data_IF_877360935442
#
_entry.id   IF_877360935442
#
_cell.length_a   1.000
_cell.length_b   1.000
_cell.length_c   1.000
_cell.angle_alpha   90.00
_cell.angle_beta   90.00
_cell.angle_gamma   90.00
#
_symmetry.space_group_name_H-M   'P 1'
#
loop_
_entity.id
_entity.type
_entity.pdbx_description
1 polymer ?
#
# COMPACT_ATOMS: atom_id res chain seq x y z
N UNK A 1 34.03 -22.22 4.78
CA UNK A 1 33.19 -22.61 6.26
C UNK A 1 33.59 -22.30 7.34
N UNK A 2 33.24 -20.81 7.73
CA UNK A 2 33.70 -20.77 9.40
C UNK A 2 32.21 -20.81 9.79
N UNK A 3 32.14 -21.24 10.72
CA UNK A 3 30.75 -20.99 11.83
C UNK A 3 30.99 -19.53 12.52
N UNK A 4 30.15 -18.79 12.00
CA UNK A 4 30.01 -17.42 12.40
C UNK A 4 29.11 -17.93 14.03
N UNK A 5 29.76 -17.55 14.80
CA UNK A 5 30.11 -17.69 16.29
C UNK A 5 28.34 -16.69 16.70
N UNK A 6 27.57 -17.02 17.10
CA UNK A 6 26.26 -16.60 17.37
C UNK A 6 26.19 -14.93 17.93
N UNK A 7 26.24 -14.43 17.26
CA UNK A 7 25.89 -12.91 17.81
C UNK A 7 24.75 -13.12 18.71
N UNK A 8 24.86 -12.93 20.32
CA UNK A 8 23.25 -13.15 21.05
C UNK A 8 22.25 -11.71 20.40
N UNK A 9 21.31 -11.65 19.74
CA UNK A 9 20.24 -11.33 19.04
C UNK A 9 19.80 -10.38 20.48
N UNK A 10 20.16 -9.04 20.45
CA UNK A 10 19.75 -8.01 21.86
C UNK A 10 17.96 -7.69 21.41
N UNK A 11 17.42 -8.47 21.95
CA UNK A 11 15.79 -7.43 21.59
C UNK A 11 15.58 -6.52 22.60
N UNK A 12 15.49 -5.56 21.77
CA UNK A 12 15.40 -3.64 22.21
C UNK A 12 13.72 -3.87 22.62
N UNK A 13 12.93 -3.54 23.69
CA UNK A 13 11.45 -3.05 23.93
C UNK A 13 11.08 -1.56 24.59
N UNK A 14 10.18 -0.98 24.07
CA UNK A 14 9.59 0.04 24.63
C UNK A 14 8.62 -0.19 25.39
N UNK A 15 8.35 1.27 26.67
CA UNK A 15 6.84 0.92 27.46
C UNK A 15 5.92 2.01 26.70
N UNK A 16 4.64 1.83 26.61
CA UNK A 16 3.36 2.33 26.92
C UNK A 16 2.53 2.62 27.73
N UNK A 17 2.36 3.39 28.49
CA UNK A 17 1.43 3.75 29.67
C UNK A 17 0.05 3.56 28.73
N UNK A 18 -0.80 3.40 30.04
CA UNK A 18 -2.10 3.08 30.10
C UNK A 18 -3.02 4.69 29.49
N UNK A 19 -2.19 6.00 29.76
CA UNK A 19 -3.08 6.73 29.22
C UNK A 19 -2.30 6.99 27.33
N UNK A 20 -1.97 6.32 26.85
CA UNK A 20 -1.30 6.30 25.76
C UNK A 20 -0.05 6.98 24.96
N UNK A 21 0.98 6.95 26.37
CA UNK A 21 1.86 7.63 26.06
C UNK A 21 3.20 6.77 25.98
N UNK A 22 4.24 6.76 25.21
CA UNK A 22 5.85 6.05 25.56
C UNK A 22 6.50 6.70 26.56
N UNK A 23 6.97 5.51 27.21
CA UNK A 23 8.45 6.16 28.62
C UNK A 23 9.81 6.65 27.51
N UNK A 24 10.10 7.98 27.29
CA UNK A 24 10.72 8.41 27.01
C UNK A 24 12.24 8.71 28.20
N UNK A 25 13.44 9.58 27.86
CA UNK A 25 13.99 10.28 28.34
C UNK A 25 14.53 11.67 27.60
N UNK A 26 14.54 12.51 28.39
CA UNK A 26 15.40 13.76 27.96
C UNK A 26 16.80 14.17 28.45
N UNK A 27 17.82 14.59 27.93
CA UNK A 27 18.03 15.56 28.56
C UNK A 27 17.85 16.30 29.94
N UNK A 28 19.16 16.31 30.93
CA UNK A 28 18.77 17.26 32.19
C UNK A 28 17.39 16.26 33.43
N UNK A 29 17.81 14.62 33.25
CA UNK A 29 17.64 14.07 34.79
C UNK A 29 16.03 13.71 34.74
N UNK A 30 14.77 13.76 33.53
CA UNK A 30 13.21 13.71 33.81
C UNK A 30 12.88 12.65 32.57
N UNK A 31 12.18 11.74 33.19
CA UNK A 31 11.67 10.55 32.29
C UNK A 31 10.68 11.78 31.87
N UNK A 32 10.21 11.17 30.93
CA UNK A 32 8.78 11.81 29.90
C UNK A 32 7.70 11.31 29.60
N UNK A 33 6.69 11.40 29.40
CA UNK A 33 5.89 10.91 28.75
C UNK A 33 5.69 11.63 26.93
N UNK A 34 5.89 11.03 25.76
CA UNK A 34 5.71 11.19 24.36
C UNK A 34 4.41 10.71 23.72
N UNK A 35 3.38 11.80 23.78
CA UNK A 35 1.75 11.49 23.20
C UNK A 35 1.52 11.34 21.38
N UNK A 36 2.61 11.68 21.18
CA UNK A 36 2.46 11.71 18.98
C UNK A 36 3.29 10.75 18.42
N UNK A 37 3.19 9.92 18.00
CA UNK A 37 3.81 9.63 16.72
C UNK A 37 3.51 10.56 15.59
N UNK A 38 4.47 10.72 14.87
CA UNK A 38 6.02 9.94 15.11
C UNK A 38 7.02 10.43 16.31
N UNK A 39 7.40 9.27 17.32
CA UNK A 39 7.98 9.52 18.26
C UNK A 39 9.36 9.18 17.70
N UNK A 40 10.55 10.48 18.05
CA UNK A 40 12.01 9.77 18.27
C UNK A 40 12.57 9.03 18.79
N UNK A 41 12.71 7.62 17.91
CA UNK A 41 12.92 6.33 18.75
C UNK A 41 14.77 6.32 19.57
N UNK A 42 15.55 7.55 19.17
CA UNK A 42 16.32 7.53 20.37
C UNK A 42 15.96 8.27 21.59
N UNK A 43 14.64 8.98 21.57
CA UNK A 43 14.64 9.46 22.51
C UNK A 43 13.53 8.63 23.69
N UNK A 44 13.55 7.64 23.25
CA UNK A 44 12.79 6.51 24.03
C UNK A 44 13.66 5.79 24.82
N UNK A 45 13.07 5.48 25.91
CA UNK A 45 13.23 4.33 27.18
C UNK A 45 13.14 3.38 26.76
N UNK A 46 14.39 2.23 26.65
CA UNK A 46 14.50 1.14 25.45
C UNK A 46 15.47 0.42 26.87
N UNK A 47 14.52 -1.13 27.38
CA UNK A 47 15.36 -2.65 27.67
C UNK A 47 15.53 -3.09 26.95
N UNK A 48 17.25 -4.00 27.16
CA UNK A 48 17.68 -5.04 26.28
C UNK A 48 17.64 -6.17 27.24
N UNK A 49 16.72 -7.04 26.74
CA UNK A 49 16.92 -8.79 27.07
C UNK A 49 18.02 -9.23 26.45
N UNK A 50 19.14 -9.90 27.02
CA UNK A 50 19.90 -10.65 26.47
C UNK A 50 19.58 -12.07 26.10
N UNK A 51 18.47 -11.97 25.22
CA UNK A 51 18.17 -13.58 24.70
C UNK A 51 18.60 -14.97 23.83
N UNK A 52 18.72 -15.78 24.32
CA UNK A 52 19.86 -16.70 23.09
C UNK A 52 19.01 -17.02 21.99
N UNK A 53 17.87 -17.03 21.60
CA UNK A 53 16.86 -17.04 20.52
C UNK A 53 15.56 -16.48 20.25
N UNK A 54 15.55 -15.76 18.97
CA UNK A 54 15.05 -14.54 18.48
C UNK A 54 13.38 -14.69 18.25
N UNK A 55 13.10 -15.85 18.05
CA UNK A 55 11.51 -16.61 18.08
C UNK A 55 10.95 -17.60 18.81
N UNK A 56 11.71 -18.69 19.30
CA UNK A 56 11.08 -19.29 20.42
C UNK A 56 10.89 -19.09 21.74
N UNK A 57 11.75 -17.97 22.24
CA UNK A 57 11.67 -17.68 23.07
C UNK A 57 11.27 -16.52 23.70
N UNK A 58 10.47 -15.59 22.78
CA UNK A 58 9.51 -14.22 23.11
C UNK A 58 7.94 -15.62 23.41
N UNK A 59 7.80 -16.49 22.46
CA UNK A 59 6.71 -17.42 23.00
C UNK A 59 7.17 -18.18 24.04
N UNK A 60 8.24 -18.62 24.50
CA UNK A 60 8.40 -19.42 25.58
C UNK A 60 8.33 -18.50 26.97
N UNK A 61 8.64 -17.45 26.55
CA UNK A 61 8.67 -15.74 27.32
C UNK A 61 7.01 -16.04 28.20
N UNK A 62 6.66 -15.84 27.23
CA UNK A 62 5.15 -15.78 27.14
C UNK A 62 4.15 -17.19 27.77
N UNK A 63 4.57 -17.81 27.46
CA UNK A 63 4.58 -19.32 27.82
C UNK A 63 5.00 -20.16 28.83
N UNK A 64 5.74 -19.36 29.40
CA UNK A 64 6.79 -20.06 31.15
C UNK A 64 6.72 -18.96 31.57
N UNK A 65 6.19 -17.80 31.38
CA UNK A 65 5.70 -16.63 32.60
C UNK A 65 3.99 -17.16 33.07
N UNK A 66 4.33 -18.62 34.17
CA UNK A 66 3.72 -18.88 35.35
C UNK A 66 4.56 -17.49 36.22
N UNK A 67 3.98 -16.09 35.98
CA UNK A 67 3.93 -15.26 36.80
C UNK A 67 4.91 -14.70 37.34
N UNK A 68 6.35 -14.23 36.44
CA UNK A 68 7.51 -14.33 36.22
C UNK A 68 7.88 -12.98 36.95
N UNK A 69 9.07 -12.96 38.12
CA UNK A 69 9.59 -12.02 38.27
C UNK A 69 10.46 -11.99 38.22
N UNK A 70 11.16 -10.81 37.36
CA UNK A 70 12.26 -10.79 36.62
C UNK A 70 13.03 -9.11 37.60
N UNK A 71 14.50 -9.06 37.85
CA UNK A 71 14.75 -8.00 37.86
C UNK A 71 15.53 -7.19 36.67
N UNK A 72 15.15 -5.86 36.49
CA UNK A 72 15.52 -5.13 35.60
C UNK A 72 15.86 -4.14 35.85
N UNK A 73 16.66 -3.66 35.40
CA UNK A 73 17.68 -1.78 35.26
C UNK A 73 17.08 -1.13 35.13
N UNK A 74 15.98 0.11 35.79
CA UNK A 74 15.60 1.36 35.17
C UNK A 74 16.37 1.80 35.07
N UNK A 75 16.72 2.80 33.91
CA UNK A 75 17.23 3.90 33.67
C UNK A 75 16.74 5.18 35.10
N UNK A 76 17.46 5.48 35.64
CA UNK A 76 17.27 6.14 36.77
C UNK A 76 16.69 6.13 38.18
N UNK A 77 15.86 5.33 38.09
CA UNK A 77 15.07 4.38 38.89
C UNK A 77 15.90 3.34 39.28
N UNK A 78 16.71 2.89 39.13
CA UNK A 78 17.66 1.70 39.47
C UNK A 78 16.70 0.24 39.54
N UNK A 79 17.53 -0.80 39.97
CA UNK A 79 17.05 -2.16 40.09
C UNK A 79 15.08 -2.31 40.52
N UNK A 80 14.62 -2.79 39.71
CA UNK A 80 13.18 -3.13 40.15
C UNK A 80 12.94 -4.29 39.82
N UNK A 81 11.81 -4.55 40.49
CA UNK A 81 11.41 -5.80 40.38
C UNK A 81 9.89 -5.69 39.33
N UNK A 82 10.23 -6.48 38.07
CA UNK A 82 9.12 -6.66 36.78
C UNK A 82 8.13 -7.89 37.16
N UNK A 83 6.77 -7.90 37.23
CA UNK A 83 6.15 -8.63 37.14
C UNK A 83 5.57 -8.62 35.83
N UNK A 84 4.81 -10.00 35.53
CA UNK A 84 3.98 -9.75 33.92
C UNK A 84 2.68 -10.84 34.17
N UNK A 85 1.61 -10.20 34.07
CA UNK A 85 0.21 -10.67 34.37
C UNK A 85 0.26 -11.92 33.17
N UNK A 86 -0.51 -13.16 33.24
CA UNK A 86 -0.29 -14.24 33.04
C UNK A 86 -0.88 -13.78 31.44
N UNK A 87 -0.50 -14.42 30.51
CA UNK A 87 -0.32 -14.26 28.99
C UNK A 87 -0.66 -12.52 28.16
N UNK A 88 0.03 -11.94 29.03
CA UNK A 88 -0.41 -10.32 29.03
C UNK A 88 1.06 -9.74 28.44
N UNK A 89 1.15 -8.82 27.46
CA UNK A 89 2.55 -7.94 27.44
C UNK A 89 2.15 -6.75 28.47
N UNK A 90 1.74 -6.71 29.25
CA UNK A 90 1.74 -5.91 30.43
C UNK A 90 2.42 -6.23 31.62
N UNK A 91 2.91 -5.32 31.93
CA UNK A 91 3.85 -5.47 32.87
C UNK A 91 4.06 -4.09 33.95
N UNK A 92 4.27 -4.33 35.02
CA UNK A 92 4.41 -4.05 36.64
C UNK A 92 5.41 -3.86 36.89
N UNK A 93 6.13 -2.29 37.33
CA UNK A 93 7.54 -2.59 38.07
C UNK A 93 7.65 -2.17 39.49
N UNK A 94 8.11 -3.14 40.48
CA UNK A 94 8.28 -2.92 41.98
C UNK A 94 9.54 -2.54 42.41
N UNK A 95 10.00 -1.09 43.28
CA UNK A 95 10.84 -1.27 44.38
C UNK A 95 10.42 -1.21 45.52
N UNK A 96 11.19 -1.58 46.37
CA UNK A 96 11.01 -1.17 47.85
C UNK A 96 9.52 -1.29 48.32
N UNK A 97 8.75 -2.31 47.26
CA UNK A 97 7.42 -2.65 47.97
C UNK A 97 6.43 -1.63 47.57
N UNK A 98 6.87 -0.65 46.95
CA UNK A 98 5.79 0.19 45.53
C UNK A 98 5.94 0.02 44.43
N UNK A 99 4.94 0.34 43.49
CA UNK A 99 4.77 0.29 42.45
C UNK A 99 5.18 1.10 41.67
N UNK A 100 5.82 1.71 40.49
CA UNK A 100 6.01 2.65 39.50
C UNK A 100 4.52 2.98 39.00
N UNK A 101 3.63 4.09 38.93
CA UNK A 101 2.86 4.51 38.16
C UNK A 101 3.30 5.76 37.35
N UNK A 102 2.50 5.72 35.94
CA UNK A 102 2.01 6.63 35.16
C UNK A 102 0.59 7.56 35.23
N UNK A 103 0.71 8.81 35.82
CA UNK A 103 0.04 9.71 36.17
C UNK A 103 -0.17 10.62 34.85
N UNK A 104 -1.66 10.80 34.87
CA UNK A 104 -2.36 11.60 33.93
C UNK A 104 -1.67 12.91 33.20
N UNK A 105 -0.45 13.79 34.33
CA UNK A 105 0.14 14.62 34.66
C UNK A 105 1.67 14.60 33.07
N UNK A 106 1.78 13.56 33.04
CA UNK A 106 3.01 12.83 32.40
C UNK A 106 4.12 12.31 33.35
N UNK A 107 4.28 12.34 34.67
CA UNK A 107 5.33 12.07 35.68
C UNK A 107 5.13 10.57 35.78
N UNK A 108 6.13 9.51 36.12
CA UNK A 108 6.43 8.53 36.43
C UNK A 108 6.52 8.83 38.12
N UNK A 109 5.94 7.58 38.85
CA UNK A 109 6.12 7.82 40.27
C UNK A 109 5.65 6.51 41.06
N UNK A 110 6.89 6.26 41.45
CA UNK A 110 6.91 4.82 42.49
C UNK A 110 6.41 4.89 43.60
N UNK A 111 5.46 5.05 44.24
CA UNK A 111 5.03 5.32 45.50
C UNK A 111 3.60 4.34 46.01
N UNK A 112 3.31 3.76 44.97
CA UNK A 112 1.44 2.79 44.76
C UNK A 112 2.09 1.90 45.36
N UNK A 113 0.89 1.33 46.83
CA UNK A 113 0.82 -0.36 47.33
C UNK A 113 0.69 -1.13 46.47
N UNK A 114 -0.60 -0.82 45.62
CA UNK A 114 -1.54 -1.94 44.60
C UNK A 114 -0.91 -1.67 43.23
N UNK A 115 -1.00 -2.49 42.34
CA UNK A 115 -1.10 -2.40 40.90
C UNK A 115 -2.59 -2.25 40.67
N UNK A 116 -2.77 -1.46 40.21
CA UNK A 116 -3.86 -0.90 39.03
C UNK A 116 -3.49 -0.67 37.50
N UNK A 117 -4.38 0.32 37.41
CA UNK A 117 -4.19 0.30 35.30
C UNK A 117 -2.70 1.44 35.11
N UNK A 118 -2.99 1.91 36.25
CA UNK A 118 -1.35 3.00 35.74
C UNK A 118 -0.24 2.96 36.14
N UNK A 119 -0.48 1.62 36.72
CA UNK A 119 0.82 0.82 37.30
C UNK A 119 1.25 -0.10 36.21
N UNK A 120 0.36 -0.46 34.92
CA UNK A 120 0.99 -1.37 34.32
C UNK A 120 1.14 -0.55 32.74
N UNK A 121 2.19 -0.99 32.26
CA UNK A 121 2.72 -0.82 31.20
C UNK A 121 2.39 -1.40 30.13
N UNK A 122 2.09 -1.46 28.97
CA UNK A 122 2.34 -2.25 27.84
C UNK A 122 4.10 -2.31 27.81
N UNK A 123 4.20 -3.26 27.26
CA UNK A 123 5.85 -3.66 26.58
C UNK A 123 5.51 -4.21 25.29
N UNK A 124 6.31 -2.87 24.19
CA UNK A 124 6.62 -2.74 22.76
C UNK A 124 7.68 -3.69 22.36
N UNK A 125 8.14 -4.59 21.96
CA UNK A 125 9.23 -5.38 20.70
C UNK A 125 9.79 -3.92 20.18
N UNK A 126 10.80 -4.07 19.53
CA UNK A 126 11.08 -2.86 18.40
C UNK A 126 10.37 -3.28 17.30
N UNK A 127 10.31 -4.78 16.84
CA UNK A 127 9.25 -4.54 15.08
C UNK A 127 7.69 -4.53 15.42
N UNK A 128 7.29 -4.63 17.19
CA UNK A 128 6.28 -3.79 16.86
C UNK A 128 5.90 -2.20 16.88
N UNK A 129 6.75 -1.63 17.54
CA UNK A 129 7.29 -0.05 17.48
C UNK A 129 7.22 0.20 16.04
N UNK A 130 8.54 -0.20 15.58
CA UNK A 130 8.33 0.22 13.80
C UNK A 130 7.12 -0.15 12.79
N UNK A 131 6.45 -1.09 13.05
CA UNK A 131 5.21 -1.30 12.62
C UNK A 131 3.67 -0.32 13.00
N UNK A 132 4.11 0.40 14.33
CA UNK A 132 3.40 1.75 14.86
C UNK A 132 3.59 2.65 14.50
N UNK A 133 4.78 2.85 13.98
CA UNK A 133 5.84 3.83 13.10
C UNK A 133 5.10 4.06 12.04
N UNK A 134 5.07 2.71 11.08
CA UNK A 134 4.53 2.56 10.00
C UNK A 134 3.14 3.19 9.74
N UNK A 135 1.75 2.68 10.53
CA UNK A 135 0.53 2.98 10.73
C UNK A 135 0.93 4.47 10.98
N UNK A 136 1.00 4.86 12.02
CA UNK A 136 1.09 6.27 12.18
C UNK A 136 1.68 7.30 11.12
N UNK A 137 2.28 7.00 10.16
CA UNK A 137 3.34 7.48 9.22
C UNK A 137 2.80 7.77 7.80
N UNK A 138 1.23 6.93 7.95
CA UNK A 138 0.72 6.64 6.37
C UNK A 138 -0.93 6.61 6.87
N UNK A 139 -1.25 6.51 5.57
CA UNK A 139 -2.78 6.44 5.64
C UNK A 139 -3.29 4.82 4.94
N UNK A 140 -4.56 4.91 6.04
CA UNK A 140 -4.91 3.30 5.74
C UNK A 140 -6.30 3.25 5.31
N UNK A 141 -6.82 1.77 4.44
CA UNK A 141 -7.62 1.48 4.41
C UNK A 141 -8.32 0.08 5.70
N UNK A 142 -9.58 0.74 6.44
CA UNK A 142 -9.96 -0.28 7.44
C UNK A 142 -10.70 -1.45 6.05
N UNK A 143 -10.53 -2.23 5.90
CA UNK A 143 -11.00 -3.26 4.83
C UNK A 143 -12.47 -3.56 5.04
N UNK A 144 -12.68 -3.54 6.19
CA UNK A 144 -14.35 -4.10 6.41
C UNK A 144 -15.37 -3.14 5.78
N UNK A 145 -15.04 -1.64 5.65
CA UNK A 145 -15.68 -0.74 5.93
C UNK A 145 -15.16 -0.19 4.52
N UNK A 146 -14.33 -0.04 3.65
CA UNK A 146 -13.48 0.35 2.94
C UNK A 146 -13.44 2.22 3.36
N UNK A 147 -13.15 3.00 4.48
CA UNK A 147 -12.92 3.75 4.49
C UNK A 147 -11.35 4.15 4.61
N UNK A 148 -10.77 4.70 4.04
CA UNK A 148 -9.44 5.90 4.29
C UNK A 148 -9.92 6.43 5.20
N UNK A 149 -8.34 6.52 6.66
CA UNK A 149 -7.99 6.84 7.76
C UNK A 149 -7.05 7.32 7.90
N UNK A 150 -6.26 9.00 7.57
CA UNK A 150 -5.13 9.50 7.30
C UNK A 150 -4.73 9.41 8.48
N UNK A 151 -3.35 9.89 8.51
CA UNK A 151 -2.29 9.71 9.70
C UNK A 151 -3.36 10.52 11.08
N UNK A 152 -3.35 11.89 10.58
CA UNK A 152 -4.14 12.84 11.42
C UNK A 152 -5.49 12.41 12.11
N UNK A 153 -5.86 11.18 12.16
CA UNK A 153 -6.96 10.72 12.15
C UNK A 153 -6.73 9.50 13.53
N UNK A 154 -5.45 9.07 13.49
CA UNK A 154 -4.58 7.88 13.82
C UNK A 154 -4.09 8.72 15.26
N UNK A 155 -4.69 7.65 16.15
CA UNK A 155 -3.47 8.11 18.13
C UNK A 155 -3.65 7.24 18.54
N UNK A 156 -2.80 6.76 19.79
CA UNK A 156 -2.99 5.94 20.88
C UNK A 156 -3.71 6.72 21.60
N UNK A 157 -5.00 6.37 22.11
CA UNK A 157 -5.90 6.51 23.40
C UNK A 157 -5.42 6.27 24.60
N UNK A 158 -5.79 6.47 26.06
CA UNK A 158 -6.22 5.88 27.17
C UNK A 158 -6.78 4.72 27.25
N UNK A 159 -6.55 3.70 27.82
CA UNK A 159 -6.73 2.58 27.83
C UNK A 159 -6.37 1.74 26.86
N UNK A 160 -5.27 1.96 26.39
CA UNK A 160 -4.17 0.82 24.99
C UNK A 160 -4.74 1.07 24.31
N UNK A 161 -6.00 1.69 23.54
CA UNK A 161 -6.47 1.94 22.40
C UNK A 161 -5.94 2.60 21.31
N UNK A 162 -5.79 1.81 20.29
CA UNK A 162 -5.04 2.76 18.63
C UNK A 162 -6.80 2.96 18.12
N UNK A 163 -6.79 4.07 17.81
CA UNK A 163 -7.53 4.37 17.34
C UNK A 163 -7.31 4.55 15.72
N UNK A 164 -8.37 4.20 14.62
CA UNK A 164 -8.29 4.46 13.85
C UNK A 164 -9.39 5.41 12.44
N UNK A 165 -9.77 6.25 13.13
CA UNK A 165 -10.79 7.12 12.55
C UNK A 165 -11.67 6.81 13.63
N UNK A 166 -13.09 6.42 13.48
CA UNK A 166 -14.00 5.75 14.45
C UNK A 166 -14.17 5.07 15.16
N UNK A 167 -12.40 3.86 14.48
CA UNK A 167 -12.13 2.45 15.26
C UNK A 167 -11.35 2.29 16.35
N UNK A 168 -11.54 1.19 17.38
CA UNK A 168 -10.38 1.11 18.30
C UNK A 168 -10.21 -0.05 18.07
N UNK A 169 -9.12 -0.28 18.44
CA UNK A 169 -8.60 -1.91 18.85
C UNK A 169 -7.69 -1.88 19.94
N UNK A 170 -7.91 -2.52 20.89
CA UNK A 170 -7.13 -2.89 22.06
C UNK A 170 -5.84 -3.54 21.72
N UNK A 171 -4.56 -2.44 22.21
CA UNK A 171 -3.54 -2.84 21.65
C UNK A 171 -2.69 -4.33 22.09
N UNK A 172 -3.13 -5.03 23.38
CA UNK A 172 -2.53 -6.07 24.42
C UNK A 172 -2.88 -7.00 23.92
N UNK A 173 -4.13 -6.98 23.04
CA UNK A 173 -4.96 -8.23 22.19
C UNK A 173 -4.36 -7.99 20.60
N UNK A 174 -3.71 -7.00 20.01
CA UNK A 174 -3.55 -6.46 18.90
C UNK A 174 -1.98 -7.27 18.98
N UNK A 175 -1.13 -6.44 19.68
CA UNK A 175 0.77 -6.74 19.66
C UNK A 175 0.97 -8.38 19.90
N UNK A 176 2.23 -8.80 19.06
CA UNK A 176 2.64 -8.00 18.85
C UNK A 176 2.05 -8.33 16.93
N UNK A 177 1.70 -7.21 16.24
CA UNK A 177 1.27 -7.26 15.18
C UNK A 177 2.04 -8.17 13.83
N UNK A 178 1.28 -9.60 13.64
CA UNK A 178 1.79 -10.39 12.34
C UNK A 178 2.55 -9.66 11.29
N UNK A 179 3.64 -9.97 10.69
CA UNK A 179 4.63 -9.75 10.00
C UNK A 179 4.12 -10.31 8.22
N UNK A 180 3.69 -11.07 8.66
CA UNK A 180 3.63 -11.93 6.95
C UNK A 180 3.03 -11.08 5.86
N UNK A 181 2.06 -9.90 5.95
CA UNK A 181 2.18 -8.97 5.02
C UNK A 181 2.33 -7.58 5.06
N UNK A 182 3.55 -7.28 6.15
CA UNK A 182 4.03 -6.20 6.63
C UNK A 182 4.68 -5.83 5.30
N UNK A 183 5.13 -4.07 5.02
CA UNK A 183 4.49 -2.95 5.64
C UNK A 183 3.01 -2.61 5.14
N UNK A 184 2.38 -3.80 4.27
CA UNK A 184 0.99 -2.92 3.46
C UNK A 184 -0.41 -3.72 4.17
N UNK A 185 0.24 -4.67 5.21
CA UNK A 185 -0.78 -5.01 5.43
C UNK A 185 -1.06 -5.50 7.31
N UNK A 186 -1.98 -5.09 7.84
CA UNK A 186 -1.68 -5.52 9.49
C UNK A 186 -2.90 -6.00 9.75
N UNK A 187 -3.45 -7.31 10.72
CA UNK A 187 -4.52 -7.65 11.21
C UNK A 187 -4.80 -7.13 12.88
N UNK A 188 -5.56 -6.30 12.97
CA UNK A 188 -5.60 -5.79 14.50
C UNK A 188 -7.36 -6.39 14.80
N UNK A 189 -7.42 -6.76 16.02
CA UNK A 189 -8.29 -6.77 17.05
C UNK A 189 -9.25 -5.90 17.93
N UNK A 190 -10.36 -6.44 17.70
CA UNK A 190 -11.54 -5.76 18.86
C UNK A 190 -12.09 -6.79 19.70
N UNK A 191 -12.84 -6.57 20.72
CA UNK A 191 -13.77 -6.91 21.25
C UNK A 191 -13.31 -8.29 21.95
N UNK A 192 -11.62 -8.77 21.88
CA UNK A 192 -11.30 -10.09 21.87
C UNK A 192 -11.25 -10.87 21.10
N UNK A 193 -12.01 -10.82 19.67
CA UNK A 193 -12.45 -11.86 18.72
C UNK A 193 -12.59 -11.39 18.04
N UNK A 194 -13.03 -10.52 17.38
CA UNK A 194 -13.32 -9.71 16.13
C UNK A 194 -11.95 -9.02 15.40
N UNK A 195 -11.91 -9.51 14.47
CA UNK A 195 -10.68 -9.13 13.73
C UNK A 195 -10.53 -8.04 12.48
N UNK A 196 -9.93 -7.27 12.42
CA UNK A 196 -10.13 -6.37 10.69
C UNK A 196 -8.88 -6.17 10.38
N UNK A 197 -8.71 -5.97 8.97
CA UNK A 197 -7.45 -5.50 8.74
C UNK A 197 -6.98 -4.18 8.22
N UNK A 198 -5.99 -3.75 8.29
CA UNK A 198 -5.74 -2.83 7.51
C UNK A 198 -4.67 -2.38 6.43
N UNK A 199 -4.83 -1.97 5.06
CA UNK A 199 -4.41 -2.23 3.95
C UNK A 199 -2.96 -0.64 3.81
N UNK A 200 -2.11 -0.42 3.19
CA UNK A 200 -1.58 0.53 3.27
C UNK A 200 -2.35 1.48 1.63
N UNK A 201 -2.88 2.68 2.69
CA UNK A 201 -3.05 3.33 1.18
C UNK A 201 -2.19 4.79 0.68
N UNK A 202 -1.43 4.44 -0.24
CA UNK A 202 -0.32 5.15 -0.60
C UNK A 202 -0.04 4.90 -2.25
N UNK A 203 -1.51 5.49 -2.99
CA UNK A 203 -1.40 5.54 -4.45
C UNK A 203 -0.23 5.56 -5.13
N UNK A 204 0.23 4.88 -6.17
CA UNK A 204 0.81 5.19 -7.64
C UNK A 204 0.39 5.25 -8.85
N UNK A 205 0.24 6.25 -9.49
CA UNK A 205 -0.18 6.00 -10.96
C UNK A 205 0.72 6.08 -11.87
N UNK A 206 0.62 5.17 -12.62
CA UNK A 206 2.07 5.31 -13.78
C UNK A 206 1.58 5.30 -15.01
N UNK A 207 2.63 5.85 -16.09
CA UNK A 207 2.22 5.78 -17.32
C UNK A 207 3.60 5.55 -18.23
N UNK A 208 3.55 5.50 -19.55
CA UNK A 208 4.32 5.23 -20.40
C UNK A 208 3.98 5.80 -21.59
N UNK A 209 4.68 6.74 -22.02
CA UNK A 209 4.34 7.65 -22.71
C UNK A 209 5.66 8.18 -23.80
N UNK A 210 5.74 8.11 -25.51
CA UNK A 210 6.79 8.56 -26.31
C UNK A 210 5.97 8.77 -27.64
N UNK A 211 6.80 9.82 -27.74
CA UNK A 211 6.46 10.44 -29.19
C UNK A 211 5.34 11.44 -29.09
N UNK A 212 5.30 12.24 -30.17
CA UNK A 212 3.91 13.76 -30.73
C UNK A 212 2.63 12.66 -29.51
N UNK A 213 2.01 11.86 -30.63
CA UNK A 213 1.02 11.27 -30.60
C UNK A 213 0.27 10.95 -28.66
N UNK A 214 1.75 10.03 -28.54
CA UNK A 214 1.72 9.83 -27.28
C UNK A 214 1.54 11.10 -26.25
N UNK A 215 2.24 12.09 -26.43
CA UNK A 215 2.39 12.72 -25.58
C UNK A 215 1.07 13.80 -25.26
N UNK A 216 0.38 14.32 -26.47
CA UNK A 216 -0.71 14.70 -26.23
C UNK A 216 -1.82 14.21 -25.67
N UNK A 217 -2.08 12.79 -25.57
CA UNK A 217 -2.68 11.98 -24.23
C UNK A 217 -2.33 12.09 -23.15
N UNK A 218 -1.25 12.04 -22.76
CA UNK A 218 -0.70 12.16 -22.07
C UNK A 218 -0.83 13.03 -21.39
N UNK A 219 -0.83 14.43 -21.89
CA UNK A 219 -1.26 15.59 -21.32
C UNK A 219 -3.12 16.31 -20.83
N UNK A 220 -3.15 14.85 -21.77
CA UNK A 220 -5.07 15.20 -21.38
C UNK A 220 -5.52 14.45 -20.58
N UNK A 221 -4.58 12.95 -20.57
CA UNK A 221 -4.75 12.37 -19.23
C UNK A 221 -4.54 12.39 -18.02
N UNK A 222 -3.67 12.93 -17.93
CA UNK A 222 -3.06 13.91 -16.54
C UNK A 222 -3.52 14.98 -16.24
N UNK A 223 -4.15 16.02 -17.44
CA UNK A 223 -5.22 17.37 -16.70
C UNK A 223 -6.05 16.91 -16.16
N UNK A 224 -7.17 15.58 -16.85
CA UNK A 224 -8.63 14.93 -16.49
C UNK A 224 -8.24 13.98 -14.98
N UNK A 225 -7.14 13.82 -14.62
CA UNK A 225 -6.67 12.75 -13.50
C UNK A 225 -6.96 13.71 -12.24
N UNK A 226 -6.25 15.04 -12.33
CA UNK A 226 -6.06 15.48 -11.34
C UNK A 226 -7.37 16.86 -11.41
N UNK A 227 -8.00 17.18 -12.42
CA UNK A 227 -9.22 17.64 -12.53
C UNK A 227 -10.27 17.25 -11.55
N UNK A 228 -10.79 15.96 -12.29
CA UNK A 228 -11.97 15.38 -12.43
C UNK A 228 -11.67 14.22 -11.13
N UNK A 229 -10.42 13.23 -11.46
CA UNK A 229 -10.02 12.42 -11.23
C UNK A 229 -10.07 12.48 -9.20
N UNK A 230 -9.75 14.05 -9.04
CA UNK A 230 -9.34 14.52 -7.60
C UNK A 230 -7.86 13.89 -7.18
N UNK A 231 -7.21 13.20 -8.29
CA UNK A 231 -6.14 12.12 -7.37
C UNK A 231 -4.73 13.49 -7.21
N UNK A 232 -4.54 13.25 -5.47
CA UNK A 232 -3.56 13.59 -4.99
C UNK A 232 -2.13 13.06 -4.57
N UNK A 233 -2.32 11.28 -5.34
CA UNK A 233 -0.80 10.71 -5.10
C UNK A 233 0.35 10.89 -5.91
N UNK A 234 0.55 10.67 -6.07
CA UNK A 234 2.57 10.20 -6.34
C UNK A 234 1.77 9.59 -8.13
N UNK A 235 2.56 9.61 -9.09
CA UNK A 235 2.79 10.17 -10.52
C UNK A 235 3.82 9.49 -11.04
N UNK A 236 3.96 8.70 -11.59
CA UNK A 236 5.48 8.21 -12.83
C UNK A 236 5.29 8.31 -13.90
N UNK A 237 6.32 8.80 -14.57
CA UNK A 237 5.73 8.78 -16.32
C UNK A 237 7.49 8.36 -16.91
N UNK A 238 7.43 7.60 -16.96
CA UNK A 238 8.24 6.09 -18.53
C UNK A 238 8.30 7.39 -19.51
N UNK A 239 9.26 8.34 -20.01
CA UNK A 239 8.95 8.99 -21.62
C UNK A 239 10.29 9.55 -21.90
N UNK A 240 10.00 10.53 -22.68
CA UNK A 240 11.36 11.36 -23.74
C UNK A 240 11.16 12.78 -23.46
N UNK A 241 9.96 13.27 -22.13
CA UNK A 241 9.70 14.24 -22.05
C UNK A 241 10.32 14.71 -20.72
N UNK A 242 11.01 16.35 -20.12
CA UNK A 242 11.38 16.08 -18.77
C UNK A 242 9.71 16.22 -17.88
N UNK A 243 10.47 16.57 -16.66
CA UNK A 243 9.61 16.81 -16.10
C UNK A 243 8.42 18.45 -15.96
N UNK A 244 9.84 19.51 -15.89
CA UNK A 244 9.62 20.78 -16.66
C UNK A 244 8.25 20.82 -17.97
N UNK A 245 8.68 20.35 -18.89
CA UNK A 245 7.94 20.20 -20.05
C UNK A 245 6.40 19.46 -19.68
N UNK A 246 6.18 18.38 -18.88
CA UNK A 246 4.79 17.99 -18.08
C UNK A 246 4.39 19.18 -17.16
N UNK A 247 5.36 19.45 -16.28
CA UNK A 247 4.64 20.60 -14.98
C UNK A 247 3.57 21.67 -16.21
N UNK A 248 4.57 22.52 -17.15
CA UNK A 248 4.13 23.14 -17.90
C UNK A 248 3.05 23.42 -19.03
N UNK A 249 2.82 22.17 -18.87
CA UNK A 249 1.45 21.63 -19.55
C UNK A 249 0.29 21.11 -19.29
N UNK A 250 0.75 20.84 -17.56
CA UNK A 250 -0.68 20.08 -16.58
C UNK A 250 0.22 20.95 -15.71
N UNK A 251 -0.46 22.25 -15.62
CA UNK A 251 -0.09 23.43 -14.41
C UNK A 251 -0.68 23.05 -13.02
N UNK A 252 -1.98 21.80 -12.75
CA UNK A 252 -2.08 21.24 -11.51
C UNK A 252 -1.88 20.79 -11.04
N UNK A 253 -0.40 20.01 -11.48
CA UNK A 253 0.65 18.87 -10.65
C UNK A 253 1.36 19.77 -10.54
N UNK A 254 1.63 18.87 -9.16
CA UNK A 254 3.22 20.04 -8.21
C UNK A 254 4.42 18.98 -8.66
N UNK A 255 5.57 19.64 -8.38
CA UNK A 255 6.97 18.80 -8.47
C UNK A 255 6.75 17.99 -7.66
N UNK A 256 6.11 18.14 -6.44
CA UNK A 256 6.36 16.47 -5.60
C UNK A 256 5.58 15.45 -5.87
N UNK A 257 4.14 15.66 -6.83
CA UNK A 257 3.43 14.64 -7.14
C UNK A 257 4.50 14.10 -8.74
N UNK A 258 4.91 14.67 -9.43
CA UNK A 258 5.63 13.45 -10.48
C UNK A 258 6.64 13.29 -10.27
N UNK A 259 7.24 12.24 -10.66
CA UNK A 259 8.41 11.47 -10.90
C UNK A 259 8.69 11.37 -12.65
N UNK A 260 9.67 11.65 -13.06
CA UNK A 260 9.72 11.68 -14.58
C UNK A 260 11.23 10.27 -15.05
N UNK A 261 10.80 9.23 -15.78
CA UNK A 261 12.38 8.39 -16.07
C UNK A 261 12.02 8.45 -17.34
N UNK A 262 13.46 8.76 -18.27
CA UNK A 262 13.69 8.45 -19.09
C UNK A 262 13.11 7.23 -19.92
N UNK A 263 13.08 6.65 -20.64
CA UNK A 263 12.86 5.62 -21.10
C UNK A 263 13.69 5.35 -22.44
N UNK A 264 14.55 4.37 -22.85
CA UNK A 264 15.25 4.55 -24.23
C UNK A 264 14.46 3.94 -24.81
N UNK A 265 13.17 3.26 -25.09
CA UNK A 265 12.67 2.28 -26.10
C UNK A 265 12.51 3.20 -27.10
N UNK A 266 13.26 1.97 -28.32
CA UNK A 266 13.55 2.74 -29.74
C UNK A 266 12.71 2.10 -30.96
N UNK A 267 11.39 1.18 -30.38
CA UNK A 267 10.38 1.11 -30.91
C UNK A 267 9.29 0.54 -30.53
N UNK A 268 8.01 -0.02 -31.37
CA UNK A 268 6.65 0.03 -30.24
C UNK A 268 6.68 -0.94 -29.32
N UNK A 269 7.68 -2.28 -29.59
CA UNK A 269 7.86 -3.07 -28.75
C UNK A 269 8.01 -2.66 -27.46
N UNK A 270 9.40 -2.44 -27.37
CA UNK A 270 10.36 -1.78 -26.17
C UNK A 270 9.20 -0.73 -25.67
N UNK A 271 8.72 0.16 -26.20
CA UNK A 271 8.05 1.23 -25.29
C UNK A 271 6.53 0.27 -24.69
N UNK A 272 5.62 -0.54 -25.44
CA UNK A 272 4.56 -1.41 -24.59
C UNK A 272 5.46 -2.25 -23.67
N UNK A 273 6.80 -2.91 -23.78
CA UNK A 273 7.42 -3.09 -22.56
C UNK A 273 8.06 -2.31 -21.51
N UNK A 274 7.91 -1.08 -21.32
CA UNK A 274 8.02 0.06 -20.76
C UNK A 274 6.91 -0.20 -19.81
N UNK A 275 6.04 -0.93 -19.54
CA UNK A 275 5.18 -1.02 -18.38
C UNK A 275 5.68 -1.90 -17.85
N UNK A 276 6.60 -2.59 -18.18
CA UNK A 276 7.25 -3.41 -16.70
C UNK A 276 8.01 -3.11 -16.30
N UNK A 277 9.03 -1.48 -16.30
CA UNK A 277 10.22 -0.69 -15.82
C UNK A 277 9.62 -0.49 -14.46
N UNK A 278 8.49 -0.50 -14.01
CA UNK A 278 8.07 -0.32 -12.86
C UNK A 278 8.43 -1.30 -11.52
N UNK A 279 8.77 -2.38 -11.84
CA UNK A 279 9.45 -3.51 -11.05
C UNK A 279 10.64 -2.98 -10.66
N UNK A 280 11.51 -2.30 -11.55
CA UNK A 280 13.06 -2.16 -11.31
C UNK A 280 13.02 -1.05 -10.20
N UNK A 281 11.95 -0.44 -9.89
CA UNK A 281 11.87 1.44 -9.31
C UNK A 281 11.48 0.81 -7.76
N UNK A 282 13.08 1.06 -7.10
CA UNK A 282 12.66 0.80 -5.45
C UNK A 282 11.54 1.69 -4.88
N UNK A 283 11.16 2.94 -5.47
CA UNK A 283 10.40 3.98 -5.08
C UNK A 283 8.84 3.25 -4.92
N UNK A 284 8.63 2.44 -6.27
CA UNK A 284 7.45 1.74 -6.51
C UNK A 284 7.19 0.81 -5.82
N UNK A 285 8.08 0.53 -4.81
CA UNK A 285 7.67 -1.01 -3.87
C UNK A 285 6.75 -0.61 -2.77
N UNK A 286 7.21 0.70 -1.97
CA UNK A 286 6.66 1.14 -1.11
C UNK A 286 4.89 1.68 -1.07
N UNK A 287 4.53 1.87 -2.41
CA UNK A 287 3.83 2.20 -2.74
C UNK A 287 2.04 1.38 -2.71
N UNK A 288 1.19 1.47 -2.43
CA UNK A 288 -0.69 0.55 -2.87
C UNK A 288 -1.55 1.36 -2.76
N UNK A 289 -1.91 1.19 -3.94
CA UNK A 289 -1.78 0.53 -5.04
C UNK A 289 -0.74 0.87 -6.18
N UNK A 290 0.30 -0.14 -6.84
CA UNK A 290 0.46 0.64 -7.86
C UNK A 290 -0.22 0.75 -9.17
N UNK A 291 -0.74 1.40 -9.68
CA UNK A 291 -1.51 1.41 -10.91
C UNK A 291 -0.58 2.20 -12.95
N UNK A 292 -0.98 1.05 -13.44
CA UNK A 292 -0.88 1.75 -14.74
C UNK A 292 -1.80 1.67 -14.86
N UNK A 293 -1.74 3.06 -16.03
CA UNK A 293 -3.07 3.62 -16.78
C UNK A 293 -2.36 4.22 -18.33
N UNK A 294 -3.23 3.73 -19.23
CA UNK A 294 -2.55 4.48 -20.93
C UNK A 294 -3.09 5.59 -20.66
N UNK A 295 -2.17 6.18 -22.18
CA UNK A 295 -1.69 7.72 -22.08
C UNK A 295 -3.83 8.01 -22.64
N UNK A 296 -4.40 6.98 -23.06
CA UNK A 296 -5.60 7.61 -23.36
C UNK A 296 -6.97 6.99 -23.28
N UNK A 297 -6.65 7.30 -21.22
CA UNK A 297 -7.78 7.18 -20.84
C UNK A 297 -7.97 8.77 -20.13
N UNK A 298 -9.35 9.38 -20.50
CA UNK A 298 -10.14 10.64 -19.38
C UNK A 298 -10.17 9.74 -17.86
N UNK A 299 -10.09 10.59 -17.04
CA UNK A 299 -11.04 10.60 -15.86
C UNK A 299 -11.91 11.94 -15.34
N UNK A 300 -13.44 10.98 -15.69
CA UNK A 300 -14.48 11.56 -15.50
C UNK A 300 -15.36 11.94 -14.68
N UNK A 301 -14.31 11.11 -13.46
CA UNK A 301 -14.93 11.17 -12.11
C UNK A 301 -13.75 11.39 -10.74
N UNK A 302 -14.05 11.93 -9.43
CA UNK A 302 -13.53 10.95 -8.79
C UNK A 302 -13.10 9.72 -8.81
N UNK A 303 -11.98 9.03 -8.80
CA UNK A 303 -11.01 7.83 -8.50
C UNK A 303 -10.86 7.29 -7.36
N UNK A 304 -11.28 7.97 -5.97
CA UNK A 304 -10.54 7.52 -4.71
C UNK A 304 -11.16 6.20 -4.56
N UNK A 305 -12.79 5.83 -4.63
CA UNK A 305 -13.26 4.73 -4.63
C UNK A 305 -12.95 3.70 -5.54
N UNK A 306 -12.04 3.74 -7.09
CA UNK A 306 -11.56 3.22 -7.71
C UNK A 306 -10.17 2.75 -6.86
N UNK A 307 -9.65 3.48 -6.49
CA UNK A 307 -8.69 3.27 -5.80
C UNK A 307 -8.49 2.29 -4.67
N UNK A 308 -9.19 2.79 -4.00
CA UNK A 308 -10.14 1.72 -2.49
C UNK A 308 -9.95 0.43 -3.25
N UNK A 309 -10.88 0.24 -3.82
CA UNK A 309 -11.02 -0.99 -4.41
C UNK A 309 -10.02 -1.80 -4.93
N UNK A 310 -8.77 -0.69 -5.59
CA UNK A 310 -7.98 -1.99 -6.02
C UNK A 310 -7.23 -2.37 -5.13
N UNK A 311 -6.65 -1.14 -4.07
CA UNK A 311 -6.15 -1.79 -2.71
C UNK A 311 -6.77 -2.85 -2.35
N UNK A 312 -8.29 -2.84 -2.08
CA UNK A 312 -8.45 -4.11 -1.27
C UNK A 312 -9.00 -5.23 -2.32
N UNK A 313 -8.40 -5.33 -3.23
CA UNK A 313 -8.46 -6.35 -4.64
C UNK A 313 -7.83 -7.66 -3.67
N UNK A 314 -7.96 -8.40 -4.17
CA UNK A 314 -7.65 -10.23 -3.52
C UNK A 314 -6.25 -10.33 -4.36
N UNK A 315 -5.53 -9.83 -5.46
CA UNK A 315 -4.84 -9.89 -6.54
C UNK A 315 -4.70 -8.84 -7.26
N UNK A 316 -3.80 -8.67 -8.67
CA UNK A 316 -4.14 -7.85 -9.58
C UNK A 316 -5.43 -7.29 -10.16
N UNK A 317 -5.89 -6.62 -10.96
CA UNK A 317 -7.08 -6.15 -11.35
C UNK A 317 -7.23 -5.12 -12.67
N UNK A 318 -7.63 -5.61 -13.37
CA UNK A 318 -8.18 -5.12 -14.60
C UNK A 318 -9.78 -4.62 -15.37
N UNK A 319 -9.80 -3.78 -15.98
CA UNK A 319 -11.21 -4.14 -16.22
C UNK A 319 -11.53 -4.89 -17.53
N UNK A 320 -12.77 -5.73 -17.13
CA UNK A 320 -12.60 -6.99 -18.46
C UNK A 320 -12.98 -6.10 -19.98
N UNK A 321 -13.09 -6.94 -20.92
CA UNK A 321 -13.43 -6.50 -22.18
C UNK A 321 -14.75 -7.38 -22.75
N UNK A 322 -16.20 -7.39 -22.32
CA UNK A 322 -17.01 -7.75 -22.25
C UNK A 322 -17.14 -8.09 -23.78
N UNK A 323 -16.56 -7.46 -24.83
CA UNK A 323 -16.59 -7.31 -26.70
C UNK A 323 -15.85 -8.54 -26.69
N UNK A 324 -14.49 -8.91 -26.08
CA UNK A 324 -13.40 -9.70 -26.47
C UNK A 324 -13.43 -10.86 -25.87
N UNK A 325 -13.39 -12.00 -26.42
CA UNK A 325 -13.33 -13.38 -25.91
C UNK A 325 -12.07 -13.99 -26.06
N UNK A 326 -11.77 -14.72 -25.19
CA UNK A 326 -9.93 -15.52 -24.97
C UNK A 326 -9.77 -16.45 -26.12
N UNK A 327 -11.21 -17.45 -26.84
CA UNK A 327 -11.13 -17.81 -27.83
C UNK A 327 -10.78 -17.75 -29.07
N UNK A 328 -10.77 -16.20 -29.35
CA UNK A 328 -11.05 -15.88 -30.90
C UNK A 328 -10.11 -14.80 -30.86
N UNK A 329 -10.08 -13.65 -29.88
CA UNK A 329 -9.83 -12.07 -29.63
C UNK A 329 -8.50 -11.83 -29.83
N UNK A 330 -7.17 -11.93 -30.83
CA UNK A 330 -6.00 -11.62 -30.82
C UNK A 330 -5.78 -10.24 -29.97
N UNK A 331 -6.54 -9.51 -29.54
CA UNK A 331 -6.22 -8.31 -28.56
C UNK A 331 -6.17 -8.89 -27.47
N UNK A 332 -6.83 -9.99 -27.05
CA UNK A 332 -6.81 -10.81 -25.56
C UNK A 332 -5.99 -11.72 -25.24
N UNK A 333 -4.82 -12.27 -26.49
CA UNK A 333 -4.27 -13.44 -26.50
C UNK A 333 -4.57 -14.84 -26.84
N UNK A 334 -5.86 -14.61 -27.53
CA UNK A 334 -6.40 -16.25 -28.20
C UNK A 334 -5.33 -16.81 -28.57
N UNK A 335 -4.04 -16.22 -29.58
CA UNK A 335 -2.94 -16.42 -30.36
C UNK A 335 -1.90 -17.59 -29.23
N UNK A 336 -1.76 -16.41 -27.96
CA UNK A 336 -0.95 -17.68 -26.86
C UNK A 336 -1.60 -18.77 -26.80
N UNK A 337 -3.26 -18.58 -26.09
CA UNK A 337 -3.45 -19.78 -25.93
C UNK A 337 -3.85 -20.50 -27.02
N UNK A 338 -4.21 -20.66 -28.16
CA UNK A 338 -3.98 -21.68 -28.81
C UNK A 338 -2.69 -22.38 -29.59
N UNK A 339 -1.62 -21.28 -29.35
CA UNK A 339 -0.01 -22.07 -29.21
C UNK A 339 -0.13 -22.92 -28.45
N UNK A 340 -0.92 -22.74 -27.13
CA UNK A 340 -0.71 -23.83 -26.00
C UNK A 340 -1.85 -24.44 -25.54
N UNK A 341 -2.49 -25.21 -27.02
CA UNK A 341 -3.92 -25.99 -27.17
C UNK A 341 -4.83 -25.57 -26.32
N UNK A 342 -4.79 -24.43 -25.52
CA UNK A 342 -5.82 -24.53 -24.39
C UNK A 342 -7.10 -23.51 -25.29
N UNK A 343 -8.41 -24.06 -24.02
CA UNK A 343 -9.83 -23.95 -24.97
C UNK A 343 -10.46 -22.95 -24.15
N UNK A 344 -10.43 -21.82 -24.03
CA UNK A 344 -11.08 -20.73 -22.85
C UNK A 344 -12.50 -20.44 -22.84
N UNK A 345 -13.04 -21.39 -23.61
CA UNK A 345 -14.67 -21.54 -24.17
C UNK A 345 -15.80 -19.99 -24.57
N UNK A 346 -15.88 -19.67 -23.45
CA UNK A 346 -16.96 -18.30 -23.33
C UNK A 346 -16.53 -17.19 -22.58
N UNK A 347 -14.97 -17.15 -22.02
CA UNK A 347 -13.95 -16.58 -20.78
C UNK A 347 -13.67 -15.20 -21.89
N UNK A 348 -14.05 -13.68 -21.47
CA UNK A 348 -13.65 -12.75 -22.05
C UNK A 348 -12.57 -12.39 -21.26
N UNK A 349 -11.69 -12.28 -22.11
CA UNK A 349 -10.44 -11.34 -21.61
C UNK A 349 -10.13 -10.10 -20.43
N UNK A 350 -9.65 -9.60 -20.42
CA UNK A 350 -9.69 -8.19 -19.93
C UNK A 350 -8.35 -7.05 -20.48
N UNK A 351 -8.89 -5.66 -20.68
CA UNK A 351 -7.69 -4.35 -20.70
C UNK A 351 -6.66 -4.39 -20.29
N UNK A 352 -5.65 -4.37 -20.73
CA UNK A 352 -4.14 -4.10 -19.76
C UNK A 352 -4.07 -2.52 -20.14
N UNK A 353 -4.33 -1.65 -20.65
CA UNK A 353 -4.88 -0.61 -20.39
C UNK A 353 -4.86 0.40 -19.47
N UNK A 354 -5.87 -0.56 -18.10
CA UNK A 354 -5.75 -0.24 -16.85
C UNK A 354 -5.26 -1.69 -15.97
N UNK A 355 -4.22 -1.54 -15.57
CA UNK A 355 -3.51 -2.62 -14.45
C UNK A 355 -3.29 -2.06 -12.98
N UNK A 356 -3.98 -2.66 -12.20
CA UNK A 356 -3.41 -2.48 -10.73
C UNK A 356 -2.78 -3.51 -10.10
N UNK A 357 -1.82 -3.04 -9.27
CA UNK A 357 -1.16 -4.28 -8.02
C UNK A 357 -1.44 -3.95 -6.92
N UNK A 358 -2.43 -4.75 -6.17
CA UNK A 358 -2.70 -3.86 -5.12
C UNK A 358 -1.36 -3.36 -3.94
N UNK A 359 -0.17 -4.17 -4.00
CA UNK A 359 1.28 -3.97 -4.14
C UNK A 359 2.31 -4.76 -5.16
N UNK A 360 3.47 -3.82 -4.60
CA UNK A 360 4.44 -4.90 -5.65
C UNK A 360 5.15 -5.95 -5.03
N UNK A 361 5.33 -5.55 -4.13
CA UNK A 361 6.04 -6.57 -3.17
C UNK A 361 5.46 -8.16 -2.88
N UNK A 362 4.30 -8.27 -2.64
CA UNK A 362 3.66 -9.14 -2.58
C UNK A 362 3.58 -10.16 -4.06
N UNK A 363 2.60 -8.98 -5.23
CA UNK A 363 2.05 -9.37 -6.28
C UNK A 363 2.82 -8.74 -7.56
N UNK A 364 3.96 -8.52 -7.51
CA UNK A 364 4.60 -8.16 -8.24
C UNK A 364 5.58 -9.19 -8.77
N UNK A 365 5.44 -10.43 -8.61
CA UNK A 365 5.80 -11.41 -9.25
C UNK A 365 4.94 -12.07 -10.47
N UNK A 366 3.66 -11.88 -10.70
CA UNK A 366 2.76 -11.55 -11.43
C UNK A 366 2.97 -10.81 -12.82
N UNK A 367 3.46 -9.43 -12.83
CA UNK A 367 4.32 -8.54 -13.42
C UNK A 367 5.73 -8.56 -14.42
N UNK A 368 6.46 -9.76 -13.26
CA UNK A 368 7.78 -10.36 -13.43
C UNK A 368 7.52 -11.90 -14.41
N UNK A 369 6.49 -12.53 -14.60
CA UNK A 369 6.02 -13.40 -15.26
C UNK A 369 5.84 -13.01 -16.33
N UNK A 370 4.75 -12.33 -16.46
CA UNK A 370 4.63 -11.54 -17.55
C UNK A 370 5.92 -10.59 -18.78
N UNK A 371 6.52 -10.17 -17.88
CA UNK A 371 7.82 -9.52 -18.27
C UNK A 371 8.47 -10.57 -19.37
N UNK A 372 8.77 -11.61 -18.42
CA UNK A 372 9.84 -12.77 -19.27
C UNK A 372 8.84 -13.63 -20.22
N UNK A 373 7.42 -13.89 -19.92
CA UNK A 373 7.04 -14.42 -20.97
C UNK A 373 7.14 -13.75 -22.45
N UNK A 374 6.47 -12.56 -21.83
CA UNK A 374 6.91 -11.73 -23.16
C UNK A 374 8.25 -11.45 -24.01
N UNK A 375 8.85 -11.24 -22.93
CA UNK A 375 10.49 -11.14 -23.74
C UNK A 375 10.71 -13.00 -24.00
N UNK A 376 10.52 -13.02 -23.56
CA UNK A 376 10.79 -15.26 -24.04
C UNK A 376 10.18 -15.42 -25.74
N UNK A 377 9.01 -15.15 -25.34
CA UNK A 377 8.16 -15.69 -26.94
C UNK A 377 8.68 -14.24 -27.85
N UNK A 378 8.84 -13.13 -27.88
CA UNK A 378 9.72 -12.31 -28.66
C UNK A 378 10.84 -12.42 -29.21
N UNK A 379 11.67 -12.98 -28.42
CA UNK A 379 12.82 -13.28 -28.78
C UNK A 379 13.21 -15.17 -29.25
N UNK A 380 12.20 -15.57 -29.36
CA UNK A 380 12.04 -16.93 -30.25
C UNK A 380 11.03 -16.49 -31.36
N UNK A 381 10.16 -15.89 -31.50
CA UNK A 381 9.30 -15.55 -32.36
C UNK A 381 9.20 -14.80 -33.42
N UNK A 382 10.28 -13.48 -32.78
CA UNK A 382 10.96 -12.02 -33.60
C UNK A 382 9.83 -10.74 -32.93
N UNK A 383 10.09 -9.96 -32.82
CA UNK A 383 9.44 -8.75 -31.82
C UNK A 383 8.32 -8.22 -32.64
N UNK A 384 7.97 -8.86 -34.01
CA UNK A 384 6.18 -8.27 -34.28
C UNK A 384 5.20 -9.50 -34.42
N UNK A 385 5.93 -10.64 -33.78
CA UNK A 385 5.09 -11.54 -33.82
C UNK A 385 3.98 -11.54 -32.57
N UNK A 386 4.04 -10.55 -31.63
CA UNK A 386 2.64 -10.59 -30.80
C UNK A 386 2.43 -9.14 -31.42
N UNK A 387 0.81 -8.21 -31.42
CA UNK A 387 0.64 -7.12 -31.61
C UNK A 387 0.08 -6.72 -30.43
N UNK A 388 -0.25 -6.76 -29.61
CA UNK A 388 -0.53 -6.46 -27.80
C UNK A 388 -0.05 -7.40 -26.59
N UNK A 389 1.08 -7.15 -27.11
CA UNK A 389 2.08 -7.96 -26.49
C UNK A 389 1.63 -7.94 -24.76
N UNK A 390 1.62 -6.93 -24.23
CA UNK A 390 1.28 -6.96 -22.93
C UNK A 390 -0.33 -7.40 -22.06
N UNK A 391 -1.30 -7.35 -23.31
CA UNK A 391 -2.42 -7.68 -23.11
C UNK A 391 -2.57 -9.18 -23.14
N UNK A 392 -1.78 -9.74 -24.51
CA UNK A 392 -2.28 -10.82 -24.71
C UNK A 392 -1.41 -11.75 -23.70
N UNK A 393 -0.31 -11.83 -23.27
CA UNK A 393 0.51 -12.10 -21.93
C UNK A 393 -0.47 -12.09 -20.95
N UNK A 394 -0.77 -10.96 -20.46
CA UNK A 394 -1.72 -10.73 -19.36
C UNK A 394 -3.49 -11.84 -18.79
N UNK A 395 -3.52 -11.89 -20.13
CA UNK A 395 -5.06 -12.65 -20.36
C UNK A 395 -4.11 -14.02 -20.52
N UNK A 396 -3.26 -14.72 -20.92
CA UNK A 396 -2.73 -15.85 -21.34
C UNK A 396 -2.38 -16.18 -19.99
N UNK A 397 -1.80 -15.67 -18.85
CA UNK A 397 -1.23 -15.86 -17.71
C UNK A 397 -2.03 -16.29 -16.79
N UNK A 398 -3.35 -15.12 -16.99
CA UNK A 398 -4.19 -15.09 -15.62
C UNK A 398 -5.35 -16.01 -16.05
N UNK A 399 -5.74 -16.42 -17.59
CA UNK A 399 -6.39 -18.32 -17.84
C UNK A 399 -5.09 -19.20 -17.37
N UNK A 400 -4.26 -19.64 -17.50
CA UNK A 400 -3.09 -20.47 -16.89
C UNK A 400 -3.39 -20.45 -15.71
N UNK A 401 -2.65 -19.60 -14.66
CA UNK A 401 -1.91 -19.50 -13.29
C UNK A 401 -2.78 -18.70 -12.34
N UNK A 402 -2.86 -17.38 -12.66
CA UNK A 402 -3.58 -16.31 -11.34
C UNK A 402 -4.44 -15.44 -12.16
N UNK A 403 -5.83 -15.35 -11.36
CA UNK A 403 -6.68 -14.82 -11.76
C UNK A 403 -6.39 -13.34 -11.44
N UNK A 404 -6.98 -12.54 -12.62
CA UNK A 404 -6.96 -11.27 -12.35
C UNK A 404 -8.05 -10.66 -12.09
N UNK A 405 -8.34 -9.86 -11.41
CA UNK A 405 -9.81 -9.62 -10.55
C UNK A 405 -10.42 -8.15 -11.63
N UNK A 406 -11.55 -8.53 -12.26
CA UNK A 406 -12.15 -7.85 -13.06
C UNK A 406 -13.17 -6.84 -12.50
N UNK A 407 -13.76 -7.42 -11.49
CA UNK A 407 -14.90 -6.81 -10.82
C UNK A 407 -14.67 -5.30 -10.23
N UNK A 408 -13.91 -5.46 -9.83
CA UNK A 408 -13.13 -4.40 -8.51
C UNK A 408 -13.19 -2.80 -9.75
N UNK A 409 -12.47 -3.17 -10.89
CA UNK A 409 -12.52 -1.88 -11.79
C UNK A 409 -13.00 -1.97 -13.14
N UNK A 410 -14.18 -3.01 -13.62
CA UNK A 410 -14.64 -3.05 -14.48
C UNK A 410 -15.50 -1.71 -14.50
N UNK A 411 -16.58 -1.58 -13.48
CA UNK A 411 -17.63 -0.61 -12.73
C UNK A 411 -17.32 0.30 -12.95
N UNK A 412 -16.08 0.88 -13.34
CA UNK A 412 -15.64 2.38 -13.06
C UNK A 412 -14.85 2.70 -14.68
N UNK A 413 -14.70 1.73 -15.91
CA UNK A 413 -14.49 1.91 -16.90
C UNK A 413 -15.43 1.79 -17.79
N UNK A 414 -15.52 2.88 -18.35
CA UNK A 414 -16.06 3.31 -20.20
C UNK A 414 -15.43 3.39 -20.97
N UNK A 415 -16.06 3.06 -22.20
CA UNK A 415 -14.93 2.63 -23.60
C UNK A 415 -15.41 3.91 -24.50
N UNK A 416 -14.91 4.97 -25.00
CA UNK A 416 -14.67 5.80 -25.50
C UNK A 416 -15.43 6.22 -26.98
N UNK A 417 -15.53 4.52 -27.36
CA UNK A 417 -16.19 4.60 -29.23
C UNK A 417 -17.79 3.38 -28.76
N UNK A 418 -17.94 3.43 -27.79
CA UNK A 418 -19.50 3.28 -27.33
C UNK A 418 -20.39 3.70 -27.22
N UNK A 419 -21.64 4.03 -26.91
CA UNK A 419 -22.63 5.05 -26.68
C UNK A 419 -23.28 5.05 -25.36
N UNK A 420 -22.25 4.28 -24.32
CA UNK A 420 -21.99 4.18 -22.98
C UNK A 420 -20.86 5.37 -22.81
N UNK A 421 -20.02 5.79 -23.51
CA UNK A 421 -18.75 6.69 -23.95
C UNK A 421 -19.25 7.68 -23.82
N UNK A 422 -20.18 8.28 -24.92
CA UNK A 422 -20.86 9.02 -25.75
C UNK A 422 -21.64 9.74 -24.48
N UNK A 423 -22.03 9.57 -23.06
CA UNK A 423 -23.37 9.91 -22.54
C UNK A 423 -22.45 10.04 -21.05
N UNK A 424 -22.48 11.84 -21.26
CA UNK A 424 -21.37 12.40 -19.87
C UNK A 424 -22.76 12.14 -18.64
N UNK A 425 -24.02 11.30 -19.17
CA UNK A 425 -24.83 11.04 -17.80
C UNK A 425 -24.32 9.49 -17.26
N UNK A 426 -23.20 9.65 -17.70
CA UNK A 426 -22.77 8.14 -16.72
C UNK A 426 -21.43 8.47 -16.36
N UNK A 427 -20.67 9.27 -15.29
CA UNK A 427 -19.93 9.19 -14.50
C UNK A 427 -18.79 8.46 -13.68
N UNK A 428 -18.38 7.41 -14.78
CA UNK A 428 -17.77 6.29 -13.92
C UNK A 428 -16.52 6.15 -13.06
N UNK A 429 -15.61 7.37 -13.76
CA UNK A 429 -14.14 7.32 -12.74
C UNK A 429 -13.52 7.67 -14.35
N UNK A 430 -13.32 6.05 -15.45
CA UNK A 430 -12.26 6.10 -16.61
C UNK A 430 -13.30 6.51 -17.73
N UNK A 431 -13.06 6.51 -18.57
CA UNK A 431 -12.95 6.44 -20.28
C UNK A 431 -12.27 6.05 -21.12
N UNK A 432 -11.98 4.88 -21.85
CA UNK A 432 -10.61 4.75 -22.01
C UNK A 432 -10.99 4.41 -23.89
N UNK A 433 -10.16 5.17 -24.45
CA UNK A 433 -10.41 6.01 -25.89
C UNK A 433 -9.60 4.57 -26.68
N UNK A 434 -9.26 3.34 -26.46
CA UNK A 434 -8.59 2.18 -27.55
C UNK A 434 -9.33 2.00 -28.71
N UNK A 435 -10.40 1.75 -28.78
CA UNK A 435 -11.28 1.67 -29.90
C UNK A 435 -11.26 2.65 -30.94
N UNK A 436 -10.83 4.17 -30.21
CA UNK A 436 -10.93 4.96 -31.44
C UNK A 436 -9.60 5.14 -32.41
N UNK A 437 -9.66 5.53 -33.44
CA UNK A 437 -9.22 5.52 -34.62
C UNK A 437 -7.83 6.58 -34.38
N UNK A 438 -6.27 6.20 -34.17
CA UNK A 438 -5.36 6.14 -33.43
C UNK A 438 -4.82 8.08 -33.97
N UNK A 439 -5.71 8.06 -35.15
CA UNK A 439 -5.41 9.81 -35.84
C UNK A 439 -6.04 10.66 -35.38
N UNK A 440 -7.32 10.05 -34.92
CA UNK A 440 -8.40 11.12 -34.33
C UNK A 440 -8.54 10.89 -32.70
N UNK A 441 -7.74 10.14 -32.22
CA UNK A 441 -7.78 9.96 -30.79
C UNK A 441 -7.59 11.12 -29.68
N UNK A 442 -6.59 11.60 -29.95
CA UNK A 442 -6.44 12.94 -29.00
C UNK A 442 -6.94 14.17 -29.69
N UNK A 443 -7.84 14.38 -30.55
CA UNK A 443 -9.10 15.00 -31.11
C UNK A 443 -10.56 14.73 -30.53
N UNK A 444 -10.80 13.59 -30.50
CA UNK A 444 -12.02 13.12 -29.65
C UNK A 444 -11.78 13.41 -28.15
N UNK A 445 -10.42 12.88 -27.54
CA UNK A 445 -9.97 13.26 -25.85
C UNK A 445 -10.31 14.22 -25.22
N UNK A 446 -9.78 15.69 -26.51
CA UNK A 446 -9.50 16.89 -26.51
C UNK A 446 -11.41 17.43 -26.21
N UNK A 447 -12.15 16.70 -27.09
CA UNK A 447 -13.45 17.12 -27.22
C UNK A 447 -14.48 16.57 -25.89
N UNK A 448 -13.98 15.26 -26.06
CA UNK A 448 -14.59 14.90 -24.63
C UNK A 448 -14.35 15.53 -23.31
N UNK A 449 -13.03 16.12 -23.10
CA UNK A 449 -12.59 16.82 -22.14
C UNK A 449 -13.41 17.89 -21.80
N UNK A 450 -13.63 18.83 -23.01
CA UNK A 450 -14.57 20.14 -23.27
C UNK A 450 -15.83 19.71 -22.96
N UNK A 451 -16.36 19.20 -23.25
CA UNK A 451 -17.65 18.71 -22.72
C UNK A 451 -17.91 18.37 -21.01
N UNK A 452 -16.84 17.84 -20.65
CA UNK A 452 -16.74 17.30 -19.24
C UNK A 452 -16.78 18.45 -18.67
N UNK A 453 -15.54 19.82 -19.10
CA UNK A 453 -15.62 21.29 -18.41
C UNK A 453 -16.96 21.68 -18.13
N UNK A 454 -17.24 22.14 -19.16
CA UNK A 454 -18.45 22.14 -19.13
C UNK A 454 -19.41 21.76 -18.43
N UNK A 455 -19.45 20.75 -18.23
CA UNK A 455 -20.73 19.73 -17.09
C UNK A 455 -20.10 19.94 -15.67
N UNK A 456 -18.94 20.03 -15.06
CA UNK A 456 -18.29 20.48 -13.87
C UNK A 456 -18.47 21.90 -13.54
N UNK A 457 -18.09 22.93 -14.29
CA UNK A 457 -17.94 24.30 -14.53
C UNK A 457 -19.24 25.29 -15.09
N UNK A 458 -21.04 24.81 -15.43
CA UNK A 458 -21.71 25.09 -16.39
C UNK A 458 -21.46 26.94 -16.91
N UNK A 459 -20.98 27.53 -15.52
CA UNK A 459 -20.97 29.64 -15.92
C UNK A 459 -21.79 30.06 -14.44
#
# INVERSE_FOLDING_TARGET
>A
MSTDTGSSLVSRYFLLTYHGYFVGQKEGSRIWLTSHAPVDQESLLSFEFATTNLSTEFAEFLANATSGRNTVSLPRIGEVIMTSKRHRLLVSFEKESKYLAAEPSGALICNRANVGVWEEFLLISQASFEHLQLIFSNAWIISSNRKIVKSADLSIEAGLQLKLGTTRFYLPTTLPLESHFAPFRFQLYRDGWKFDEILLYRPLIYYVAKGSYATEQLFLSLKSLVKFGGFNGQVLVYTDLSAAQILESVSELTSDQIQVRQHPAKDRVGFVMGRFSVLDEPFAHDHAPVVYMDCDIIYNNNIQSLLVDMTCSAGPSAPVEHFSRLSVSPSVGAELLQLDNERPELACGFNAGTFAVPNLKHFGYIWNIMRRIAQSFLALHGRESLRFVDQEVANYLSYKYSPVYTHEVSKYVRWGWSEDGDRLGVLSGLVHFWGVDRNSRSSVMKNYLKILERHYDPG
#
